data_IF_044594185929
#
_entry.id   IF_044594185929
#
_cell.length_a   1.000
_cell.length_b   1.000
_cell.length_c   1.000
_cell.angle_alpha   90.00
_cell.angle_beta   90.00
_cell.angle_gamma   90.00
#
_symmetry.space_group_name_H-M   'P 1'
#
loop_
_entity.id
_entity.type
_entity.pdbx_description
1 polymer ?
#
# COMPACT_ATOMS: atom_id res chain seq x y z
N UNK A 1 -20.11 8.86 2.16
CA UNK A 1 -20.04 10.10 1.69
C UNK A 1 -18.34 10.48 2.98
N UNK A 2 -18.85 10.45 4.02
CA UNK A 2 -18.23 10.72 5.13
C UNK A 2 -16.50 10.04 5.66
N UNK A 3 -17.03 8.59 5.45
CA UNK A 3 -15.94 8.17 5.50
C UNK A 3 -15.05 8.18 4.13
N UNK A 4 -15.57 7.77 2.73
CA UNK A 4 -14.57 8.40 1.62
C UNK A 4 -14.10 9.71 2.05
N UNK A 5 -14.55 10.58 2.53
CA UNK A 5 -13.99 11.69 3.18
C UNK A 5 -12.81 11.78 3.75
N UNK A 6 -13.07 10.79 4.97
CA UNK A 6 -11.80 10.90 5.49
C UNK A 6 -10.62 9.85 4.94
N UNK A 7 -11.02 9.12 4.41
CA UNK A 7 -9.84 8.48 3.56
C UNK A 7 -8.84 9.21 2.65
N UNK A 8 -9.75 10.33 1.67
CA UNK A 8 -9.22 10.87 1.01
C UNK A 8 -8.33 12.19 1.93
N UNK A 9 -8.74 12.37 3.42
CA UNK A 9 -7.78 12.74 3.99
C UNK A 9 -6.48 12.41 4.22
N UNK A 10 -6.96 11.36 4.71
CA UNK A 10 -5.74 10.43 5.38
C UNK A 10 -4.52 10.09 4.04
N UNK A 11 -5.14 9.97 2.79
CA UNK A 11 -4.32 9.96 1.47
C UNK A 11 -3.48 11.19 1.84
N UNK A 12 -4.40 12.40 1.32
CA UNK A 12 -3.41 13.75 1.41
C UNK A 12 -2.30 14.19 2.54
N UNK A 13 -3.20 13.44 3.67
CA UNK A 13 -1.24 13.53 4.60
C UNK A 13 -0.31 12.80 4.19
N UNK A 14 -0.52 11.59 3.86
CA UNK A 14 0.66 10.52 3.47
C UNK A 14 1.43 11.51 2.58
N UNK A 15 0.79 12.26 1.64
CA UNK A 15 1.83 13.12 0.86
C UNK A 15 2.75 14.18 1.41
N UNK A 16 2.14 14.23 2.34
CA UNK A 16 2.64 15.61 2.85
C UNK A 16 3.77 15.05 4.17
N UNK A 17 3.77 14.01 4.92
CA UNK A 17 4.86 13.46 6.00
C UNK A 17 5.91 13.60 5.11
N UNK A 18 6.94 14.69 5.91
CA UNK A 18 8.35 14.58 5.08
C UNK A 18 9.16 13.33 6.12
N UNK A 19 8.51 13.17 7.65
CA UNK A 19 9.01 11.33 7.93
C UNK A 19 8.78 10.44 7.12
N UNK A 20 9.81 9.25 7.00
CA UNK A 20 9.14 8.11 6.84
C UNK A 20 8.91 7.31 8.04
N UNK A 21 8.51 7.40 9.08
CA UNK A 21 7.96 7.04 10.07
C UNK A 21 6.72 7.11 10.69
N UNK A 22 6.35 8.69 9.67
CA UNK A 22 5.07 9.33 9.94
C UNK A 22 3.89 8.64 8.95
N UNK A 23 4.39 8.52 7.93
CA UNK A 23 3.88 7.96 6.36
C UNK A 23 3.61 6.93 6.81
N UNK A 24 4.23 5.99 7.70
CA UNK A 24 3.75 4.58 7.92
C UNK A 24 2.89 4.72 9.05
N UNK A 25 2.51 5.51 9.82
CA UNK A 25 1.30 5.43 10.39
C UNK A 25 0.36 6.13 10.08
N UNK A 26 0.24 6.89 9.00
CA UNK A 26 -0.99 7.02 8.36
C UNK A 26 -0.76 6.12 7.26
N UNK A 27 -0.22 5.04 6.58
CA UNK A 27 -0.29 3.91 5.73
C UNK A 27 -1.40 3.33 7.06
N UNK A 28 -0.98 3.10 8.38
CA UNK A 28 -1.55 2.22 9.28
C UNK A 28 -3.01 2.33 9.50
N UNK A 29 -3.47 3.44 9.73
CA UNK A 29 -4.52 4.17 9.65
C UNK A 29 -5.25 4.15 8.75
N UNK A 30 -4.85 4.08 7.29
CA UNK A 30 -5.51 3.87 5.99
C UNK A 30 -5.71 2.22 5.85
N UNK A 31 -5.14 1.56 5.78
CA UNK A 31 -5.24 0.26 5.65
C UNK A 31 -5.84 -0.49 6.78
N UNK A 32 -6.31 -0.14 7.60
CA UNK A 32 -7.30 -0.49 8.77
C UNK A 32 -8.32 -0.18 8.41
N UNK A 33 -8.86 1.46 8.33
CA UNK A 33 -10.28 1.97 8.23
C UNK A 33 -10.62 1.69 6.58
N UNK A 34 -9.73 0.98 5.77
CA UNK A 34 -10.37 0.79 4.02
C UNK A 34 -10.25 -1.19 4.55
N UNK A 35 -9.76 -1.45 5.50
CA UNK A 35 -10.40 -3.00 5.62
C UNK A 35 -11.10 -2.93 6.10
N UNK A 36 -11.89 -2.39 7.59
CA UNK A 36 -13.42 -1.96 8.21
C UNK A 36 -13.85 -1.76 6.60
N UNK A 37 -13.81 -1.06 6.20
CA UNK A 37 -14.92 -0.56 5.19
C UNK A 37 -15.53 -1.62 3.94
N UNK A 38 -14.29 -2.48 3.91
CA UNK A 38 -14.68 -3.11 2.87
C UNK A 38 -14.95 -5.02 3.35
N UNK A 39 -14.71 -5.08 4.87
CA UNK A 39 -15.39 -6.02 5.43
C UNK A 39 -16.77 -5.92 5.81
N UNK A 40 -17.41 -4.46 5.46
CA UNK A 40 -18.86 -4.06 5.63
C UNK A 40 -19.34 -4.36 4.30
N UNK A 41 -18.68 -3.80 3.35
CA UNK A 41 -19.41 -3.97 2.27
C UNK A 41 -20.06 -5.18 1.40
N UNK A 42 -18.59 -6.14 1.18
CA UNK A 42 -18.29 -7.00 0.45
C UNK A 42 -18.67 -8.15 0.94
N UNK A 43 -16.92 -8.26 1.93
CA UNK A 43 -17.48 -9.46 2.87
C UNK A 43 -16.22 -9.69 3.48
N UNK A 44 -16.70 -9.95 5.08
CA UNK A 44 -15.40 -9.99 5.63
C UNK A 44 -14.24 -10.61 5.49
N UNK A 45 -14.48 -12.28 4.57
CA UNK A 45 -13.21 -12.59 4.47
C UNK A 45 -12.25 -11.77 3.83
N UNK A 46 -13.08 -11.00 2.41
CA UNK A 46 -11.58 -10.30 1.70
C UNK A 46 -11.55 -8.73 2.69
N UNK A 47 -11.90 -8.39 3.55
CA UNK A 47 -11.41 -7.25 4.45
C UNK A 47 -10.28 -8.00 5.35
N UNK A 48 -10.68 -9.04 6.00
CA UNK A 48 -9.22 -10.13 6.80
C UNK A 48 -8.09 -10.07 5.99
N UNK A 49 -8.05 -10.71 4.35
CA UNK A 49 -7.33 -10.70 3.64
C UNK A 49 -6.30 -9.76 3.69
N UNK A 50 -7.02 -8.33 3.45
CA UNK A 50 -6.64 -6.88 3.04
C UNK A 50 -5.65 -6.46 4.54
N UNK A 51 -6.35 -6.79 5.68
CA UNK A 51 -5.79 -6.73 7.08
C UNK A 51 -4.32 -7.01 6.71
N UNK A 52 -4.30 -8.37 6.63
CA UNK A 52 -2.96 -9.31 6.79
C UNK A 52 -2.16 -8.85 6.07
N UNK A 53 -2.11 -8.77 4.50
CA UNK A 53 -1.41 -7.92 3.52
C UNK A 53 -0.57 -6.69 3.72
N UNK A 54 -1.48 -6.11 4.12
CA UNK A 54 -1.74 -4.87 4.17
C UNK A 54 -0.84 -4.09 5.32
N UNK A 55 -1.36 -4.61 6.24
CA UNK A 55 -0.39 -4.17 8.00
C UNK A 55 0.04 -4.79 8.21
N UNK A 56 0.16 -6.50 7.70
CA UNK A 56 1.49 -7.31 8.30
C UNK A 56 2.52 -7.43 7.31
N UNK A 57 2.37 -7.53 5.86
CA UNK A 57 3.89 -7.63 5.12
C UNK A 57 4.29 -6.72 4.77
N UNK A 58 3.22 -5.38 4.17
CA UNK A 58 3.83 -4.28 3.69
C UNK A 58 4.49 -3.28 4.60
N UNK A 59 3.65 -3.53 6.19
CA UNK A 59 4.71 -2.23 7.36
C UNK A 59 5.71 -3.27 7.56
N UNK A 60 5.78 -4.32 7.77
CA UNK A 60 7.31 -4.64 8.22
C UNK A 60 8.27 -4.90 7.40
N UNK A 61 8.17 -4.65 6.22
CA UNK A 61 9.25 -4.28 5.14
C UNK A 61 9.37 -2.42 5.12
N UNK A 62 8.50 -1.99 5.36
CA UNK A 62 8.52 -0.67 5.68
C UNK A 62 9.29 -0.27 6.63
N UNK A 63 9.10 -0.39 7.87
CA UNK A 63 9.82 -0.10 8.92
C UNK A 63 11.17 -0.85 8.85
N UNK A 64 11.60 -2.25 8.39
CA UNK A 64 12.59 -2.30 8.11
C UNK A 64 13.54 -1.73 7.48
N UNK A 65 13.00 -1.18 5.99
CA UNK A 65 13.86 0.37 5.07
C UNK A 65 13.58 1.13 5.75
N UNK A 66 13.32 1.87 6.50
CA UNK A 66 13.48 2.77 7.49
C UNK A 66 14.61 3.00 8.74
N UNK A 67 14.59 1.75 9.46
CA UNK A 67 15.48 1.79 10.07
C UNK A 67 17.25 1.52 9.47
N UNK A 68 16.60 1.20 8.05
CA UNK A 68 18.24 1.26 7.64
C UNK A 68 18.53 2.59 6.75
N UNK A 69 18.04 3.84 6.78
CA UNK A 69 18.07 4.87 6.51
C UNK A 69 18.32 5.99 7.81
N UNK A 70 19.32 6.55 7.68
CA UNK A 70 19.43 7.56 8.75
C UNK A 70 18.81 8.36 9.05
N UNK A 71 18.33 8.61 10.25
CA UNK A 71 16.83 9.73 10.31
C UNK A 71 17.32 11.08 9.64
N UNK A 72 16.85 11.74 8.59
CA UNK A 72 16.44 13.11 8.39
C UNK A 72 16.26 14.06 9.42
N UNK A 73 17.28 14.74 9.48
CA UNK A 73 16.82 16.25 10.05
C UNK A 73 15.35 17.03 9.64
N UNK A 74 14.67 17.19 10.49
CA UNK A 74 13.04 17.73 10.56
C UNK A 74 13.21 19.34 10.35
N UNK A 75 12.07 19.18 9.32
CA UNK A 75 11.68 20.82 9.18
C UNK A 75 10.26 20.82 9.02
N UNK A 76 9.51 21.45 10.15
CA UNK A 76 8.27 21.31 10.67
C UNK A 76 7.45 22.34 9.50
N UNK A 77 6.90 22.11 8.31
CA UNK A 77 5.93 22.99 7.41
C UNK A 77 4.51 22.49 8.00
N UNK A 78 4.09 23.90 7.95
CA UNK A 78 2.70 23.69 8.41
C UNK A 78 1.76 23.50 7.92
N UNK A 79 1.49 22.22 8.51
CA UNK A 79 0.35 21.40 8.42
C UNK A 79 -1.10 21.57 7.85
N UNK A 80 -1.06 23.08 7.66
CA UNK A 80 -2.80 23.48 8.10
C UNK A 80 -3.42 23.67 6.86
N UNK A 81 -2.52 24.50 5.40
CA UNK A 81 -3.26 24.36 4.29
C UNK A 81 -3.65 23.82 3.30
N UNK A 82 -3.71 22.23 3.23
CA UNK A 82 -3.93 21.61 2.35
C UNK A 82 -4.54 20.24 3.06
N UNK A 83 -5.51 20.62 3.93
CA UNK A 83 -6.25 19.12 4.50
C UNK A 83 -7.79 20.26 3.99
N UNK A 84 -7.73 21.23 3.37
CA UNK A 84 -9.31 21.53 2.83
C UNK A 84 -9.44 20.95 1.37
N UNK A 85 -8.03 20.74 0.60
CA UNK A 85 -8.28 19.75 -0.72
C UNK A 85 -9.01 18.74 -0.89
N UNK A 86 -8.89 17.95 0.24
CA UNK A 86 -9.23 16.65 -0.56
C UNK A 86 -10.98 16.69 -0.03
N UNK A 87 -11.36 17.95 1.20
CA UNK A 87 -12.33 17.96 1.41
C UNK A 87 -13.30 19.12 0.11
N UNK A 88 -12.64 19.76 -0.71
CA UNK A 88 -13.21 20.80 -1.58
C UNK A 88 -13.54 19.80 -3.17
N UNK A 89 -12.66 18.90 -3.32
CA UNK A 89 -13.12 17.99 -4.37
C UNK A 89 -14.35 17.26 -4.31
N UNK A 90 -14.80 17.07 -3.16
CA UNK A 90 -16.24 16.48 -2.90
C UNK A 90 -17.44 17.86 -2.69
N UNK A 91 -16.89 18.93 -2.78
CA UNK A 91 -18.02 19.86 -2.72
C UNK A 91 -18.46 20.55 -3.60
N UNK A 92 -18.05 20.36 -4.55
CA UNK A 92 -18.61 20.34 -6.16
C UNK A 92 -18.50 19.88 -7.41
N UNK A 93 -19.97 18.80 -7.26
CA UNK A 93 -19.93 17.75 -8.77
C UNK A 93 -20.35 17.02 -7.85
N UNK A 94 -21.70 16.42 -8.15
CA UNK A 94 -21.82 14.88 -8.29
C UNK A 94 -21.35 14.60 -8.86
N UNK A 95 -20.19 12.73 -7.92
CA UNK A 95 -19.27 12.18 -8.22
C UNK A 95 -20.53 10.75 -8.69
N UNK A 96 -20.71 11.24 -9.69
CA UNK A 96 -21.68 10.00 -10.64
C UNK A 96 -20.75 9.28 -11.25
N UNK A 97 -19.58 8.89 -11.54
CA UNK A 97 -18.87 7.78 -11.77
C UNK A 97 -18.97 6.56 -10.26
N UNK A 98 -19.11 6.49 -9.22
CA UNK A 98 -19.44 5.60 -8.41
C UNK A 98 -20.89 4.64 -8.95
N UNK A 99 -22.14 5.66 -9.13
CA UNK A 99 -23.07 4.91 -9.05
C UNK A 99 -23.44 4.30 -10.59
N UNK A 100 -22.47 3.99 -11.27
CA UNK A 100 -22.81 2.84 -12.52
C UNK A 100 -22.09 1.65 -11.88
N UNK A 101 -21.58 1.32 -10.60
CA UNK A 101 -20.76 0.12 -10.37
C UNK A 101 -22.11 -0.54 -9.58
N UNK A 102 -22.79 -0.05 -8.95
CA UNK A 102 -23.66 -0.51 -7.51
C UNK A 102 -24.89 -1.13 -7.92
N UNK A 103 -24.96 -1.31 -9.47
CA UNK A 103 -26.91 -2.28 -10.08
C UNK A 103 -26.35 -3.29 -10.46
N UNK A 104 -25.31 -4.02 -10.70
CA UNK A 104 -25.20 -5.49 -11.28
C UNK A 104 -24.29 -6.34 -10.04
N UNK A 105 -24.79 -6.51 -8.98
CA UNK A 105 -23.52 -7.40 -8.27
C UNK A 105 -24.31 -7.87 -6.90
N UNK A 106 -25.19 -8.01 -6.83
CA UNK A 106 -26.51 -8.88 -5.98
C UNK A 106 -27.59 -9.90 -6.42
N UNK A 107 -26.60 -10.93 -6.92
CA UNK A 107 -27.29 -12.39 -7.21
C UNK A 107 -26.51 -13.09 -7.40
N UNK A 108 -25.56 -13.90 -6.62
CA UNK A 108 -25.06 -14.81 -6.84
C UNK A 108 -24.59 -15.42 -5.43
N UNK A 109 -24.77 -16.79 -5.36
CA UNK A 109 -24.70 -17.62 -3.68
C UNK A 109 -23.60 -17.59 -3.13
N UNK A 110 -23.22 -16.78 -2.13
CA UNK A 110 -22.39 -16.87 -1.26
C UNK A 110 -21.91 -18.05 -0.75
N UNK A 111 -22.04 -19.17 -1.72
CA UNK A 111 -21.32 -20.45 -1.46
C UNK A 111 -21.28 -21.60 -2.70
N UNK A 112 -20.64 -20.61 -3.51
CA UNK A 112 -19.76 -21.19 -4.95
C UNK A 112 -18.59 -21.16 -4.50
N UNK A 113 -18.09 -22.10 -3.61
CA UNK A 113 -16.82 -21.77 -3.35
C UNK A 113 -15.85 -21.38 -4.52
N UNK A 114 -15.19 -20.18 -4.27
CA UNK A 114 -13.83 -19.93 -4.97
C UNK A 114 -14.19 -20.18 -6.47
N UNK A 115 -15.33 -18.93 -6.93
CA UNK A 115 -15.39 -18.81 -8.06
C UNK A 115 -14.61 -18.34 -9.00
N UNK A 116 -13.59 -19.27 -9.14
CA UNK A 116 -12.12 -18.58 -9.91
C UNK A 116 -12.07 -20.33 -11.11
N UNK A 117 -13.00 -21.18 -11.49
CA UNK A 117 -13.11 -21.56 -12.42
C UNK A 117 -14.41 -21.88 -12.97
N UNK A 118 -15.27 -21.01 -13.07
CA UNK A 118 -16.71 -21.08 -13.87
C UNK A 118 -16.71 -19.80 -15.31
N UNK A 119 -15.30 -19.55 -15.39
CA UNK A 119 -14.97 -18.39 -16.59
C UNK A 119 -13.54 -18.73 -16.92
N UNK A 120 -13.62 -19.57 -17.95
CA UNK A 120 -12.28 -19.07 -18.86
C UNK A 120 -11.35 -18.04 -18.60
N UNK A 121 -11.95 -16.74 -18.15
CA UNK A 121 -11.16 -15.35 -18.41
C UNK A 121 -10.53 -16.04 -16.51
N UNK A 122 -11.34 -16.18 -15.30
CA UNK A 122 -10.51 -15.54 -14.28
C UNK A 122 -9.54 -16.64 -13.59
N UNK A 123 -9.29 -18.03 -14.63
CA UNK A 123 -8.45 -18.87 -14.22
C UNK A 123 -6.94 -17.83 -15.07
N UNK A 124 -7.39 -17.32 -16.53
CA UNK A 124 -5.99 -17.00 -17.15
C UNK A 124 -5.69 -15.52 -15.84
N UNK A 125 -6.47 -14.65 -15.19
CA UNK A 125 -6.17 -13.80 -14.72
C UNK A 125 -5.25 -14.30 -13.23
N UNK A 126 -5.42 -15.59 -12.62
CA UNK A 126 -4.69 -15.91 -12.13
C UNK A 126 -3.26 -16.51 -12.14
N UNK A 127 -3.20 -17.17 -13.44
CA UNK A 127 -1.94 -17.02 -14.07
C UNK A 127 -1.09 -16.19 -14.18
N UNK A 128 -1.79 -14.87 -14.71
CA UNK A 128 -0.83 -14.19 -14.66
C UNK A 128 -0.30 -13.14 -13.55
N UNK A 129 -1.44 -13.22 -12.61
CA UNK A 129 -0.87 -12.75 -11.09
C UNK A 129 0.42 -13.63 -10.26
N UNK A 130 0.43 -15.05 -10.92
CA UNK A 130 1.06 -15.58 -10.29
C UNK A 130 2.33 -15.79 -10.70
N UNK A 131 2.39 -15.13 -12.34
CA UNK A 131 3.68 -15.10 -13.27
C UNK A 131 4.35 -13.32 -12.48
N UNK A 132 3.49 -12.46 -12.51
CA UNK A 132 3.76 -10.97 -11.75
C UNK A 132 4.42 -11.41 -10.63
N UNK A 133 3.92 -11.98 -9.31
CA UNK A 133 4.81 -12.54 -8.14
C UNK A 133 5.97 -13.41 -8.14
N UNK A 134 5.99 -13.94 -9.23
CA UNK A 134 7.13 -14.72 -9.50
C UNK A 134 7.98 -14.04 -10.20
N UNK A 135 7.95 -12.89 -11.59
CA UNK A 135 8.78 -12.05 -11.78
C UNK A 135 9.32 -10.77 -10.78
N UNK A 136 8.40 -10.83 -9.40
CA UNK A 136 8.93 -9.66 -8.39
C UNK A 136 10.00 -10.19 -7.80
N UNK A 137 9.74 -11.36 -7.64
CA UNK A 137 10.66 -12.17 -6.41
C UNK A 137 12.22 -12.45 -7.43
N UNK A 138 12.23 -12.52 -8.88
CA UNK A 138 13.33 -12.83 -9.52
C UNK A 138 13.92 -11.48 -9.92
N UNK A 139 13.12 -10.43 -9.88
CA UNK A 139 13.60 -8.96 -9.89
C UNK A 139 14.02 -8.58 -8.67
N UNK A 140 14.21 -8.63 -7.17
CA UNK A 140 14.25 -8.13 -5.89
C UNK A 140 15.62 -9.32 -6.31
N UNK A 141 16.05 -10.49 -6.10
CA UNK A 141 17.15 -10.94 -6.02
C UNK A 141 17.96 -10.55 -7.12
N UNK A 142 17.44 -10.17 -8.37
CA UNK A 142 18.62 -9.48 -9.49
C UNK A 142 19.07 -8.07 -8.94
N UNK A 143 18.38 -7.33 -7.67
CA UNK A 143 18.78 -6.13 -7.35
C UNK A 143 19.50 -6.46 -6.80
N UNK A 144 19.70 -7.73 -5.30
CA UNK A 144 20.51 -8.02 -4.49
C UNK A 144 21.71 -8.68 -4.40
N UNK A 145 21.94 -8.84 -6.13
CA UNK A 145 23.21 -9.50 -6.66
C UNK A 145 24.44 -8.21 -6.98
N UNK A 146 24.07 -7.37 -6.15
CA UNK A 146 25.27 -5.94 -6.22
C UNK A 146 26.63 -6.86 -5.93
N UNK A 147 27.31 -7.19 -6.59
CA UNK A 147 28.91 -7.80 -5.92
C UNK A 147 29.50 -6.07 -5.65
N UNK A 148 30.25 -5.98 -4.15
CA UNK A 148 31.27 -5.63 -3.58
C UNK A 148 30.16 -4.36 -2.83
N UNK A 149 30.14 -5.11 -1.84
CA UNK A 149 29.76 -3.79 -0.91
C UNK A 149 30.90 -3.42 -0.07
N UNK A 150 30.51 -1.76 0.46
CA UNK A 150 31.48 -0.69 0.40
C UNK A 150 32.47 -0.98 1.46
N UNK A 151 32.52 -2.25 2.33
CA UNK A 151 33.32 -2.80 3.20
C UNK A 151 35.04 -3.78 3.15
N UNK A 152 35.72 -2.98 3.24
CA UNK A 152 37.23 -3.98 3.22
C UNK A 152 37.96 -3.26 1.92
N UNK A 153 38.58 -2.41 1.49
CA UNK A 153 39.93 -1.91 1.16
C UNK A 153 40.57 -0.66 2.16
N UNK A 154 40.42 -0.61 3.28
CA UNK A 154 41.47 -0.22 4.06
C UNK A 154 42.93 -1.05 4.12
N UNK A 155 43.81 -0.97 2.92
CA UNK A 155 44.83 -1.65 2.89
C UNK A 155 45.86 -0.45 3.43
N UNK A 156 46.48 -1.28 5.30
CA UNK A 156 46.91 -0.43 6.03
C UNK A 156 48.24 0.07 4.86
N UNK A 157 48.48 0.90 4.31
CA UNK A 157 50.36 1.55 3.96
C UNK A 157 50.78 1.87 5.18
N UNK A 158 51.55 0.61 5.89
CA UNK A 158 52.20 0.64 6.62
C UNK A 158 53.24 -0.54 5.96
N UNK A 159 54.19 0.28 5.96
CA UNK A 159 55.32 -0.79 5.42
C UNK A 159 56.40 -0.28 4.10
N UNK A 160 56.88 0.62 4.44
CA UNK A 160 58.28 0.96 4.46
C UNK A 160 58.57 2.47 5.07
N UNK A 161 59.08 2.63 5.63
CA UNK A 161 60.80 2.60 6.62
C UNK A 161 61.29 2.16 5.41
#
# INVERSE_FOLDING_TARGET
>A
MLLVAVLLGILSLIVYSEHPISVGLWFMAYSLMSAIWVGVEWSSYVGYLMFFIYVGALLVMFCMVVSLTPNPVFRVVPFVSLFPLGGSLMGGGNFSVFKGFSSEMVTGDVFGGLGVYDGVGWGVILIWLSLLLLLSMISVVSMCKWSDGPLVRFSYKNSEL
#
